data_IF_012521085024
#
_entry.id   IF_012521085024
#
_cell.length_a   1.000
_cell.length_b   1.000
_cell.length_c   1.000
_cell.angle_alpha   90.00
_cell.angle_beta   90.00
_cell.angle_gamma   90.00
#
_symmetry.space_group_name_H-M   'P 1'
#
loop_
_entity.id
_entity.type
_entity.pdbx_description
1 polymer ?
#
# COMPACT_ATOMS: atom_id res chain seq x y z
N UNK A 1 20.49 -11.12 -5.31
CA UNK A 1 20.13 -10.79 -3.69
C UNK A 1 18.63 -11.17 -3.93
N UNK A 2 17.58 -11.93 -3.55
CA UNK A 2 16.01 -12.32 -3.52
C UNK A 2 16.19 -11.09 -2.51
N UNK A 3 15.44 -10.04 -2.98
CA UNK A 3 14.79 -9.24 -1.66
C UNK A 3 14.02 -10.50 -0.62
N UNK A 4 14.08 -10.67 0.18
CA UNK A 4 13.45 -11.28 1.50
C UNK A 4 12.02 -10.61 0.75
N UNK A 5 11.38 -11.29 1.31
CA UNK A 5 9.70 -11.00 0.88
C UNK A 5 9.49 -10.56 2.49
N UNK A 6 9.35 -9.44 2.91
CA UNK A 6 9.21 -8.99 4.40
C UNK A 6 7.66 -8.84 4.50
N UNK A 7 7.24 -9.78 5.28
CA UNK A 7 6.49 -9.95 5.73
C UNK A 7 5.20 -8.98 6.53
N UNK A 8 4.40 -8.58 6.23
CA UNK A 8 3.84 -7.38 6.31
C UNK A 8 2.81 -7.92 7.67
N UNK A 9 2.82 -7.31 9.07
CA UNK A 9 2.57 -7.79 10.15
C UNK A 9 1.28 -6.37 10.50
N UNK A 10 -0.13 -7.42 10.07
CA UNK A 10 -1.25 -7.07 10.64
C UNK A 10 -1.14 -5.86 12.21
N UNK A 11 -0.67 -5.83 12.32
CA UNK A 11 -0.96 -5.46 13.64
C UNK A 11 -0.04 -4.17 13.68
N UNK A 12 1.40 -4.21 13.30
CA UNK A 12 2.07 -3.15 13.22
C UNK A 12 1.94 -1.80 12.62
N UNK A 13 2.09 -0.69 12.54
CA UNK A 13 2.37 0.45 12.76
C UNK A 13 3.76 1.39 11.77
N UNK A 14 3.17 1.27 10.66
CA UNK A 14 4.49 1.68 9.88
C UNK A 14 4.62 3.31 9.14
N UNK A 15 6.16 3.93 9.17
CA UNK A 15 5.53 5.05 8.82
C UNK A 15 5.36 4.44 7.30
N UNK A 16 5.64 5.95 6.58
CA UNK A 16 5.66 5.92 4.98
C UNK A 16 7.06 5.36 4.38
N UNK A 17 8.16 5.21 5.19
CA UNK A 17 9.45 4.99 4.64
C UNK A 17 9.18 3.41 4.65
N UNK A 18 9.20 2.58 5.90
CA UNK A 18 8.60 1.35 6.27
C UNK A 18 7.68 0.84 5.13
N UNK A 19 6.58 1.52 5.13
CA UNK A 19 5.58 0.97 3.81
C UNK A 19 5.99 0.92 2.56
N UNK A 20 6.57 1.60 2.04
CA UNK A 20 7.34 1.94 1.10
C UNK A 20 8.50 0.95 0.70
N UNK A 21 9.43 0.63 1.66
CA UNK A 21 10.49 -0.72 1.97
C UNK A 21 9.82 -1.82 1.70
N UNK A 22 8.50 -2.02 2.82
CA UNK A 22 7.53 -3.39 2.60
C UNK A 22 7.03 -3.72 1.68
N UNK A 23 6.60 -2.66 0.67
CA UNK A 23 5.72 -2.55 -0.56
C UNK A 23 6.65 -3.08 -1.42
N UNK A 24 7.76 -2.73 -1.38
CA UNK A 24 8.94 -2.34 -2.97
C UNK A 24 8.68 -1.32 -3.74
N UNK A 25 7.82 -0.33 -3.47
CA UNK A 25 7.73 0.61 -4.18
C UNK A 25 8.00 1.94 -3.96
N UNK A 26 8.20 3.19 -4.62
CA UNK A 26 8.79 4.56 -4.48
C UNK A 26 7.78 5.14 -3.76
N UNK A 27 8.31 6.14 -2.49
CA UNK A 27 7.61 7.35 -2.12
C UNK A 27 6.02 8.12 -2.78
N UNK A 28 6.57 8.25 -4.14
CA UNK A 28 5.31 9.00 -4.89
C UNK A 28 4.26 8.07 -5.28
N UNK A 29 4.45 6.54 -5.34
CA UNK A 29 3.77 6.07 -5.42
C UNK A 29 2.95 5.51 -4.44
N UNK A 30 3.58 5.40 -3.43
CA UNK A 30 2.69 5.22 -2.00
C UNK A 30 1.55 6.67 -1.63
N UNK A 31 2.32 7.86 -2.02
CA UNK A 31 1.66 9.11 -1.76
C UNK A 31 0.63 8.56 -2.49
N UNK A 32 0.25 8.59 -3.79
CA UNK A 32 -0.57 8.06 -4.92
C UNK A 32 -1.80 7.34 -4.42
N UNK A 33 -1.15 6.01 -3.68
CA UNK A 33 -2.26 4.95 -3.37
C UNK A 33 -3.19 6.11 -2.30
N UNK A 34 -2.21 6.35 -1.25
CA UNK A 34 -3.32 7.02 -0.44
C UNK A 34 -3.99 8.51 -0.99
N UNK A 35 -3.35 8.90 -1.99
CA UNK A 35 -4.43 10.34 -2.47
C UNK A 35 -5.31 9.81 -3.41
N UNK A 36 -5.65 8.97 -3.91
CA UNK A 36 -6.55 7.95 -4.71
C UNK A 36 -7.30 6.89 -3.46
N UNK A 37 -6.90 7.22 -2.29
CA UNK A 37 -8.14 6.44 -1.25
C UNK A 37 -7.73 4.74 -1.21
N UNK A 38 -6.75 4.50 -1.60
CA UNK A 38 -6.51 2.84 -1.96
C UNK A 38 -6.16 2.67 -0.69
N UNK A 39 -5.14 3.51 -0.02
CA UNK A 39 -4.57 3.12 1.32
C UNK A 39 -4.80 4.00 2.62
N UNK A 40 -5.62 3.20 3.77
CA UNK A 40 -6.03 4.03 4.52
C UNK A 40 -4.95 4.45 5.74
N UNK A 41 -4.44 5.47 5.90
CA UNK A 41 -3.50 5.81 6.96
C UNK A 41 -4.38 6.84 8.13
N UNK A 42 -3.59 6.81 9.14
CA UNK A 42 -3.80 7.59 10.28
C UNK A 42 -3.09 9.30 10.27
N UNK A 43 -3.86 9.77 10.20
CA UNK A 43 -3.07 11.53 10.35
C UNK A 43 -3.42 11.98 11.59
N UNK A 44 -2.91 11.87 12.98
CA UNK A 44 -4.09 12.79 14.08
C UNK A 44 -3.73 13.84 13.52
N UNK A 45 -4.29 15.06 14.14
CA UNK A 45 -4.88 16.46 13.68
C UNK A 45 -3.63 17.25 14.50
N UNK A 46 -2.91 17.87 14.06
CA UNK A 46 -1.91 18.56 14.44
C UNK A 46 -0.37 17.90 13.99
N UNK A 47 -0.45 16.66 13.47
CA UNK A 47 0.82 16.01 13.27
C UNK A 47 1.33 16.18 11.92
N UNK A 48 2.10 16.20 11.49
CA UNK A 48 3.13 16.07 9.25
C UNK A 48 3.12 15.03 9.30
N UNK A 49 3.34 13.52 10.45
CA UNK A 49 3.34 12.49 9.97
C UNK A 49 2.05 11.33 9.79
N UNK A 50 2.26 10.89 8.78
CA UNK A 50 0.96 9.76 8.56
C UNK A 50 1.49 8.26 9.30
N UNK A 51 0.92 7.25 10.16
CA UNK A 51 0.95 6.23 10.40
C UNK A 51 0.08 5.27 9.42
N UNK A 52 0.33 4.52 9.03
CA UNK A 52 0.02 2.74 8.10
C UNK A 52 -0.37 2.16 9.06
N UNK A 53 -1.02 0.96 8.91
CA UNK A 53 -1.55 -0.19 10.08
C UNK A 53 -0.78 -1.39 8.84
N UNK A 54 -0.48 -2.20 9.20
CA UNK A 54 -0.06 -3.46 8.17
C UNK A 54 -1.25 -4.08 8.09
N UNK A 55 -3.07 -3.66 8.57
CA UNK A 55 -3.71 -4.29 8.17
C UNK A 55 -4.67 -3.30 7.23
N UNK A 56 -4.23 -2.04 6.90
CA UNK A 56 -4.82 -1.55 5.77
C UNK A 56 -3.58 -1.77 4.84
N UNK A 57 -2.60 -2.20 4.67
CA UNK A 57 -1.78 -2.39 3.67
C UNK A 57 -2.61 -3.87 3.05
N UNK A 58 -2.87 -4.42 3.82
CA UNK A 58 -3.21 -5.68 2.96
C UNK A 58 -4.21 -6.28 2.80
N UNK A 59 -5.37 -5.04 3.27
CA UNK A 59 -6.19 -4.85 2.84
C UNK A 59 -6.71 -4.50 1.43
N UNK A 60 -5.56 -3.40 1.35
CA UNK A 60 -5.55 -2.94 0.08
C UNK A 60 -4.46 -3.84 -0.80
N UNK A 61 -3.71 -4.70 -0.37
CA UNK A 61 -3.53 -5.73 -1.16
C UNK A 61 -4.36 -6.36 -2.22
N UNK A 62 -5.71 -7.05 -1.28
CA UNK A 62 -6.62 -7.79 -1.58
C UNK A 62 -7.91 -7.15 -2.31
N UNK A 63 -8.09 -6.01 -2.10
CA UNK A 63 -8.81 -4.73 -2.88
C UNK A 63 -8.15 -4.52 -3.99
N UNK A 64 -7.02 -4.56 -4.58
CA UNK A 64 -6.51 -3.88 -5.84
C UNK A 64 -6.27 -5.06 -6.51
N UNK A 65 -6.79 -5.96 -6.15
CA UNK A 65 -5.99 -7.30 -7.59
C UNK A 65 -6.70 -6.98 -8.71
N UNK A 66 -5.91 -6.49 -9.50
CA UNK A 66 -5.92 -5.99 -11.05
C UNK A 66 -5.89 -7.72 -11.18
N UNK A 67 -6.81 -8.13 -12.02
CA UNK A 67 -7.10 -9.62 -12.78
C UNK A 67 -6.67 -9.65 -14.23
N UNK A 68 -5.16 -9.66 -14.12
CA UNK A 68 -4.61 -9.52 -15.72
C UNK A 68 -5.18 -10.30 -16.39
N UNK A 69 -6.58 -10.91 -16.50
CA UNK A 69 -7.16 -11.44 -17.37
C UNK A 69 -8.50 -11.00 -18.15
N UNK A 70 -8.72 -9.59 -17.59
CA UNK A 70 -9.32 -8.46 -17.60
C UNK A 70 -9.16 -7.94 -18.91
N UNK A 71 -8.57 -7.69 -19.64
CA UNK A 71 -7.77 -6.78 -20.85
C UNK A 71 -8.04 -7.59 -22.04
N UNK A 72 -8.51 -9.26 -22.07
CA UNK A 72 -8.97 -9.52 -23.64
C UNK A 72 -10.36 -9.32 -23.92
N UNK A 73 -11.32 -8.37 -23.33
CA UNK A 73 -12.57 -8.07 -23.81
C UNK A 73 -13.14 -6.64 -24.07
N UNK A 74 -12.10 -5.71 -24.79
CA UNK A 74 -12.37 -4.38 -25.28
C UNK A 74 -11.56 -4.47 -26.78
N UNK A 75 -11.50 -5.56 -27.06
CA UNK A 75 -11.10 -5.49 -28.66
C UNK A 75 -11.94 -6.25 -29.60
N UNK A 76 -12.92 -6.45 -29.50
CA UNK A 76 -14.00 -7.33 -30.48
C UNK A 76 -14.53 -6.17 -30.95
#
# INVERSE_FOLDING_TARGET
MPREKLTIDPNAVYSRREATEALGISLSTLKKLVDHGFLEVSRPPGMRRIFIQGSSILRMLEQTTVNMIDEERQAS
#
